data_IF_275597517813
#
_entry.id   IF_275597517813
#
_cell.length_a   1.000
_cell.length_b   1.000
_cell.length_c   1.000
_cell.angle_alpha   90.00
_cell.angle_beta   90.00
_cell.angle_gamma   90.00
#
_symmetry.space_group_name_H-M   'P 1'
#
loop_
_entity.id
_entity.type
_entity.pdbx_description
1 polymer ?
#
# COMPACT_ATOMS: atom_id res chain seq x y z
N UNK A 1 -13.62 -50.32 -13.20
CA UNK A 1 -13.07 -51.53 -12.44
C UNK A 1 -11.43 -51.20 -12.97
N UNK A 2 -10.29 -51.24 -12.11
CA UNK A 2 -9.12 -51.83 -12.57
C UNK A 2 -7.97 -50.97 -11.69
N UNK A 3 -7.31 -51.89 -11.06
CA UNK A 3 -6.41 -51.93 -9.92
C UNK A 3 -4.90 -51.06 -9.51
N UNK A 4 -4.36 -50.54 -8.31
CA UNK A 4 -3.01 -50.68 -7.83
C UNK A 4 -1.98 -50.20 -8.51
N UNK A 5 -1.42 -49.18 -7.55
CA UNK A 5 -0.52 -49.38 -6.46
C UNK A 5 -0.23 -47.85 -5.87
N UNK A 6 -0.41 -47.67 -4.80
CA UNK A 6 0.29 -47.73 -3.35
C UNK A 6 2.05 -47.51 -3.78
N UNK A 7 2.69 -46.46 -3.38
CA UNK A 7 4.22 -45.80 -2.87
C UNK A 7 3.80 -45.23 -1.56
N UNK A 8 4.28 -46.13 -0.53
CA UNK A 8 4.56 -45.58 1.42
C UNK A 8 6.05 -45.29 0.98
N UNK A 9 6.21 -43.80 1.72
CA UNK A 9 7.70 -43.78 1.65
C UNK A 9 7.32 -43.04 3.54
N UNK A 10 7.99 -43.77 4.11
CA UNK A 10 8.25 -43.47 5.96
C UNK A 10 9.34 -42.98 5.61
N UNK A 11 9.59 -41.62 5.91
CA UNK A 11 10.92 -41.21 7.16
C UNK A 11 10.30 -41.06 8.66
N UNK A 12 10.92 -42.12 9.21
CA UNK A 12 10.95 -42.30 10.66
C UNK A 12 12.57 -41.65 10.96
N UNK A 13 12.50 -40.71 12.11
CA UNK A 13 14.04 -40.50 12.65
C UNK A 13 13.32 -40.10 14.02
N UNK A 14 13.97 -41.51 14.72
CA UNK A 14 13.60 -40.70 16.55
C UNK A 14 14.77 -40.09 16.99
N UNK A 15 15.10 -39.00 17.78
CA UNK A 15 16.04 -38.79 18.51
C UNK A 15 15.90 -38.90 19.88
N UNK A 16 15.80 -39.43 20.88
CA UNK A 16 15.18 -39.46 22.29
C UNK A 16 16.26 -38.75 22.86
N UNK A 17 15.79 -38.12 24.12
CA UNK A 17 16.41 -37.95 25.50
C UNK A 17 16.97 -36.38 25.76
N UNK A 18 17.02 -36.08 27.02
CA UNK A 18 16.55 -36.74 28.42
C UNK A 18 16.35 -35.13 28.87
N UNK A 19 15.39 -35.45 30.55
CA UNK A 19 15.65 -35.36 31.57
C UNK A 19 15.65 -33.61 32.14
N UNK A 20 14.57 -32.83 32.61
CA UNK A 20 14.34 -32.69 34.51
C UNK A 20 15.34 -31.01 35.00
N UNK A 21 15.12 -30.13 35.23
CA UNK A 21 15.92 -29.76 36.12
C UNK A 21 14.01 -28.90 37.00
N UNK A 22 13.90 -29.43 38.27
CA UNK A 22 12.93 -28.52 39.08
C UNK A 22 13.42 -27.51 39.95
N UNK A 23 12.52 -26.07 40.38
CA UNK A 23 12.92 -24.97 40.72
C UNK A 23 11.61 -24.06 41.26
N UNK A 24 10.89 -24.50 42.23
CA UNK A 24 9.94 -23.97 42.87
C UNK A 24 10.48 -22.56 43.69
N UNK A 25 10.04 -21.49 43.38
CA UNK A 25 9.78 -20.53 44.72
C UNK A 25 9.23 -18.97 43.92
N UNK A 26 7.67 -18.70 44.82
CA UNK A 26 6.96 -17.77 44.79
C UNK A 26 8.12 -16.56 45.71
N UNK A 27 7.50 -15.89 44.97
CA UNK A 27 8.44 -14.05 45.08
C UNK A 27 7.73 -13.13 44.45
N UNK A 28 6.80 -12.37 45.07
CA UNK A 28 6.28 -11.11 45.17
C UNK A 28 6.16 -10.19 43.68
N UNK A 29 4.87 -9.76 43.55
CA UNK A 29 4.45 -8.52 42.75
C UNK A 29 5.54 -7.35 42.90
N UNK A 30 6.30 -6.93 42.15
CA UNK A 30 6.50 -5.61 42.12
C UNK A 30 6.04 -5.14 40.80
N UNK A 31 5.21 -3.91 40.29
CA UNK A 31 5.18 -3.19 39.53
C UNK A 31 6.78 -2.76 39.04
N UNK A 32 6.81 -2.61 37.93
CA UNK A 32 8.01 -2.44 37.32
C UNK A 32 7.64 -3.06 35.89
N UNK A 33 7.32 -1.20 35.84
CA UNK A 33 7.23 -0.53 34.09
C UNK A 33 7.94 -1.84 33.01
N UNK A 34 7.48 -2.35 31.88
CA UNK A 34 8.05 -3.39 31.33
C UNK A 34 8.54 -2.17 30.32
N UNK A 35 9.69 -1.62 30.14
CA UNK A 35 10.60 -1.45 29.42
C UNK A 35 10.74 -3.11 28.81
N UNK A 36 10.16 -3.55 27.62
CA UNK A 36 10.79 -4.57 26.70
C UNK A 36 12.21 -4.66 26.54
N UNK A 37 12.71 -5.37 27.71
CA UNK A 37 14.33 -5.34 27.10
C UNK A 37 14.01 -5.94 25.61
N UNK A 38 14.12 -5.45 24.38
CA UNK A 38 14.62 -5.51 22.96
C UNK A 38 15.55 -6.75 22.72
N UNK A 39 15.10 -7.91 22.47
CA UNK A 39 16.15 -9.20 21.92
C UNK A 39 17.11 -8.79 21.20
N UNK A 40 17.85 -9.40 21.59
CA UNK A 40 19.54 -9.06 20.65
C UNK A 40 18.72 -8.57 19.26
N UNK A 41 17.81 -9.94 18.42
CA UNK A 41 17.16 -9.91 17.56
C UNK A 41 16.45 -8.51 17.12
N UNK A 42 15.69 -7.88 18.01
CA UNK A 42 15.00 -6.79 17.94
C UNK A 42 15.81 -5.47 17.69
N UNK A 43 16.95 -5.51 18.43
CA UNK A 43 17.91 -4.47 18.31
C UNK A 43 18.84 -5.04 16.90
N UNK A 44 19.23 -5.50 16.69
CA UNK A 44 19.83 -5.97 15.28
C UNK A 44 18.57 -5.48 13.94
N UNK A 45 17.57 -5.68 13.98
CA UNK A 45 16.44 -5.42 13.21
C UNK A 45 16.21 -4.13 13.35
N UNK A 46 16.29 -3.25 14.63
CA UNK A 46 16.10 -1.76 15.06
C UNK A 46 17.79 -1.18 13.91
N UNK A 47 18.67 -2.17 14.44
CA UNK A 47 19.95 -1.28 13.74
C UNK A 47 19.94 -1.28 12.39
N UNK A 48 19.53 -2.82 11.65
CA UNK A 48 19.95 -3.18 10.36
C UNK A 48 18.30 -2.13 9.44
N UNK A 49 17.70 -1.81 10.04
CA UNK A 49 16.57 -1.18 9.63
C UNK A 49 16.59 0.45 9.37
N UNK A 50 17.10 0.71 10.25
CA UNK A 50 17.94 2.24 10.58
C UNK A 50 17.71 2.69 11.49
N UNK A 51 16.54 2.62 12.69
CA UNK A 51 16.14 3.03 13.87
C UNK A 51 17.00 3.53 14.56
N UNK A 52 17.89 2.96 15.23
CA UNK A 52 19.49 3.41 15.86
C UNK A 52 20.16 4.39 15.44
N UNK A 53 20.53 4.47 14.06
CA UNK A 53 21.89 5.11 13.18
C UNK A 53 21.32 6.33 12.36
N UNK A 54 19.45 6.02 12.91
CA UNK A 54 19.13 7.52 11.69
C UNK A 54 19.55 7.43 10.23
N UNK A 55 19.58 6.03 9.60
CA UNK A 55 19.49 5.50 8.45
C UNK A 55 17.47 5.42 7.95
N UNK A 56 16.29 5.25 8.92
CA UNK A 56 15.27 5.52 8.44
C UNK A 56 15.04 6.58 7.94
N UNK A 57 15.37 7.40 9.03
CA UNK A 57 14.95 8.96 8.94
C UNK A 57 16.07 9.70 7.59
N UNK A 58 16.94 8.80 7.85
CA UNK A 58 18.20 9.41 6.31
C UNK A 58 17.68 8.81 5.20
N UNK A 59 16.90 7.82 4.86
CA UNK A 59 16.38 7.28 3.51
C UNK A 59 15.33 7.94 3.42
N UNK A 60 14.04 8.57 3.83
CA UNK A 60 13.07 8.81 4.16
C UNK A 60 11.49 8.74 5.13
N UNK A 61 11.79 7.43 5.87
CA UNK A 61 10.41 6.63 5.99
C UNK A 61 10.47 6.78 7.19
N UNK A 62 10.03 7.57 7.64
CA UNK A 62 10.13 8.84 9.25
C UNK A 62 8.25 7.85 9.97
N UNK A 63 7.81 7.54 9.21
CA UNK A 63 6.16 7.24 9.24
C UNK A 63 6.60 5.36 9.93
N UNK A 64 7.43 4.76 8.97
CA UNK A 64 7.53 3.24 9.61
C UNK A 64 6.70 2.04 8.49
N UNK A 65 6.02 2.50 7.77
CA UNK A 65 5.36 1.83 7.35
C UNK A 65 5.94 0.89 5.96
N UNK A 66 7.20 1.09 5.48
CA UNK A 66 8.07 0.51 4.89
C UNK A 66 7.84 0.71 3.28
N UNK A 67 7.81 1.83 3.11
CA UNK A 67 7.79 2.50 1.78
C UNK A 67 7.69 4.46 2.03
N UNK A 68 8.80 4.60 1.60
CA UNK A 68 9.19 5.69 1.37
C UNK A 68 7.96 6.54 0.48
N UNK A 69 7.33 7.74 0.84
CA UNK A 69 6.35 7.85 0.42
C UNK A 69 5.49 9.12 0.46
N UNK A 70 4.95 10.12 0.75
CA UNK A 70 4.19 11.56 0.48
C UNK A 70 3.75 11.70 1.61
N UNK A 71 3.41 11.31 2.96
CA UNK A 71 3.07 11.91 4.45
C UNK A 71 4.69 11.26 5.26
N UNK A 72 5.56 11.33 4.76
CA UNK A 72 6.96 11.55 4.87
C UNK A 72 8.03 12.40 5.28
N UNK A 73 8.53 13.04 6.45
CA UNK A 73 9.00 14.28 6.73
C UNK A 73 10.41 14.42 5.76
N UNK A 74 10.11 15.35 5.22
CA UNK A 74 11.54 15.89 4.06
C UNK A 74 11.26 15.56 2.98
N UNK A 75 10.14 14.69 2.40
CA UNK A 75 9.74 14.26 1.50
C UNK A 75 9.43 15.61 0.58
N UNK A 76 10.45 15.68 -0.61
CA UNK A 76 9.62 16.74 -1.55
C UNK A 76 9.40 16.51 -2.75
N UNK A 77 8.00 15.74 -3.36
CA UNK A 77 7.56 15.40 -4.39
C UNK A 77 8.30 16.24 -5.31
N UNK A 78 8.57 17.04 -5.80
CA UNK A 78 9.59 18.26 -7.09
C UNK A 78 10.33 17.60 -7.41
N UNK A 79 11.60 16.97 -6.52
CA UNK A 79 12.80 16.12 -6.11
C UNK A 79 12.22 14.67 -6.28
N UNK A 80 11.99 13.98 -5.45
CA UNK A 80 11.91 12.74 -4.66
C UNK A 80 10.65 12.07 -4.88
N UNK A 81 9.22 12.86 -5.25
CA UNK A 81 7.83 11.81 -6.28
C UNK A 81 7.89 11.54 -7.36
N UNK A 82 6.27 11.75 -8.06
CA UNK A 82 6.76 11.51 -9.45
C UNK A 82 6.42 12.93 -9.97
N UNK A 83 7.02 13.74 -9.34
CA UNK A 83 6.78 15.12 -9.57
C UNK A 83 5.32 16.27 -9.74
N UNK A 84 4.43 15.06 -8.85
CA UNK A 84 3.12 16.23 -8.76
C UNK A 84 3.32 16.80 -7.45
N UNK A 85 2.85 18.10 -6.74
CA UNK A 85 3.06 18.38 -5.88
C UNK A 85 2.03 19.19 -5.42
N UNK A 86 1.23 19.06 -3.83
CA UNK A 86 0.56 19.47 -3.10
C UNK A 86 -1.33 20.04 -3.32
N UNK A 87 -1.65 20.78 -2.21
CA UNK A 87 -2.59 20.58 -2.57
C UNK A 87 -3.65 20.69 -3.61
N UNK A 88 -3.99 21.07 -4.57
CA UNK A 88 -4.11 21.12 -5.55
C UNK A 88 -4.57 19.70 -6.41
N UNK A 89 -4.06 18.45 -5.61
CA UNK A 89 -4.49 17.39 -6.64
C UNK A 89 -5.91 17.05 -6.07
N UNK A 90 -6.69 17.16 -7.16
CA UNK A 90 -8.14 16.31 -6.33
C UNK A 90 -7.83 15.01 -5.21
N UNK A 91 -8.17 14.88 -3.94
CA UNK A 91 -8.14 13.39 -3.72
C UNK A 91 -8.34 12.68 -4.20
N UNK A 92 -9.51 12.66 -5.44
CA UNK A 92 -9.71 11.40 -6.25
C UNK A 92 -8.42 10.89 -7.24
N UNK A 93 -7.47 12.03 -7.21
CA UNK A 93 -6.61 11.34 -8.18
C UNK A 93 -4.78 11.11 -7.23
N UNK A 94 -4.77 11.23 -5.88
CA UNK A 94 -3.88 11.20 -5.19
C UNK A 94 -3.03 9.94 -5.79
N UNK A 95 -2.12 9.16 -5.41
CA UNK A 95 -1.52 8.29 -6.07
C UNK A 95 -1.52 7.79 -7.27
N UNK A 96 -2.18 8.46 -8.44
CA UNK A 96 -2.42 8.07 -9.61
C UNK A 96 -0.92 7.64 -10.86
N UNK A 97 0.06 8.05 -9.89
CA UNK A 97 1.59 7.85 -10.52
C UNK A 97 1.65 8.57 -12.01
N UNK A 98 1.40 7.83 -13.33
CA UNK A 98 2.10 8.28 -14.50
C UNK A 98 0.27 8.90 -14.82
N UNK A 99 -0.82 8.78 -14.73
CA UNK A 99 -1.90 8.76 -14.68
C UNK A 99 -2.15 10.28 -14.46
N UNK A 100 -1.64 11.13 -13.29
CA UNK A 100 -1.41 12.38 -12.49
C UNK A 100 -2.12 12.96 -13.08
N UNK A 101 -1.33 13.40 -14.37
CA UNK A 101 -1.40 14.95 -15.19
C UNK A 101 -2.80 14.38 -16.10
N UNK A 102 -3.51 13.52 -16.63
CA UNK A 102 -4.36 13.55 -16.92
C UNK A 102 -5.90 13.31 -15.83
N UNK A 103 -5.22 12.70 -14.80
CA UNK A 103 -6.35 12.60 -14.00
C UNK A 103 -6.93 14.06 -13.67
N UNK A 104 -5.81 14.80 -13.65
CA UNK A 104 -6.03 16.48 -12.90
C UNK A 104 -7.25 16.75 -13.96
N UNK A 105 -6.92 16.71 -15.41
CA UNK A 105 -7.20 17.09 -16.55
C UNK A 105 -8.98 17.00 -16.33
N UNK A 106 -8.98 15.46 -16.64
CA UNK A 106 -10.28 15.23 -16.45
C UNK A 106 -10.89 15.96 -15.03
N UNK A 107 -10.41 15.63 -14.05
CA UNK A 107 -11.14 16.40 -13.04
C UNK A 107 -11.50 17.65 -13.10
N UNK A 108 -11.02 18.49 -13.92
CA UNK A 108 -10.81 20.05 -13.95
C UNK A 108 -12.36 20.27 -15.02
N UNK A 109 -13.35 19.50 -15.18
CA UNK A 109 -14.09 18.94 -16.51
C UNK A 109 -15.39 19.54 -15.98
N UNK A 110 -16.40 20.79 -16.49
CA UNK A 110 -17.48 21.02 -15.59
C UNK A 110 -18.51 20.04 -16.12
N UNK A 111 -19.79 19.73 -15.27
CA UNK A 111 -20.84 19.28 -15.80
C UNK A 111 -21.02 19.02 -17.33
N UNK A 112 -21.42 17.86 -17.44
CA UNK A 112 -21.56 17.34 -19.28
C UNK A 112 -22.66 16.31 -19.32
N UNK A 113 -22.68 16.16 -20.79
CA UNK A 113 -23.73 14.69 -21.27
C UNK A 113 -23.09 14.35 -21.95
N UNK A 114 -22.86 13.13 -22.33
CA UNK A 114 -22.79 12.11 -23.17
C UNK A 114 -23.48 11.15 -23.41
N UNK A 115 -23.24 10.48 -24.80
CA UNK A 115 -23.83 9.30 -25.56
C UNK A 115 -23.25 8.26 -25.42
N UNK A 116 -23.71 7.21 -24.06
CA UNK A 116 -23.00 6.45 -24.69
C UNK A 116 -23.37 5.15 -25.50
N UNK A 117 -22.31 3.95 -26.27
CA UNK A 117 -22.77 3.57 -27.76
C UNK A 117 -24.05 3.02 -27.78
N UNK A 118 -24.52 2.59 -26.37
CA UNK A 118 -25.97 1.49 -26.76
C UNK A 118 -27.11 2.81 -26.74
N UNK A 119 -26.83 4.02 -27.08
CA UNK A 119 -27.61 5.67 -27.14
C UNK A 119 -28.28 5.92 -26.01
N UNK A 120 -27.69 5.60 -24.93
CA UNK A 120 -28.16 5.91 -23.18
C UNK A 120 -27.29 7.44 -23.27
N UNK A 121 -28.01 8.48 -22.78
CA UNK A 121 -27.67 9.53 -22.49
C UNK A 121 -27.38 9.44 -21.16
N UNK A 122 -26.22 9.74 -20.69
CA UNK A 122 -25.14 9.87 -19.19
C UNK A 122 -25.31 11.11 -18.89
N UNK A 123 -25.86 11.69 -17.71
CA UNK A 123 -25.53 13.43 -17.32
C UNK A 123 -24.31 12.94 -16.24
N UNK A 124 -23.52 13.63 -16.46
CA UNK A 124 -22.41 13.59 -15.40
C UNK A 124 -22.14 14.74 -14.77
N UNK A 125 -22.36 15.03 -13.19
CA UNK A 125 -22.28 16.12 -12.67
C UNK A 125 -20.86 16.98 -12.63
N UNK A 126 -19.88 16.37 -12.55
CA UNK A 126 -18.62 16.67 -12.95
C UNK A 126 -17.22 15.96 -12.88
N UNK A 127 -16.50 16.04 -13.39
CA UNK A 127 -15.49 15.32 -13.72
C UNK A 127 -14.73 14.32 -12.56
N UNK A 128 -14.89 14.92 -11.36
CA UNK A 128 -14.44 14.98 -10.34
C UNK A 128 -15.71 13.92 -9.91
N UNK A 129 -16.56 13.86 -9.83
CA UNK A 129 -18.06 13.05 -9.45
C UNK A 129 -17.69 11.45 -10.17
N UNK A 130 -17.49 11.64 -11.65
CA UNK A 130 -17.16 10.57 -12.54
C UNK A 130 -15.56 9.58 -11.80
N UNK A 131 -14.73 10.64 -11.96
CA UNK A 131 -13.36 9.42 -11.35
C UNK A 131 -13.68 9.11 -9.60
N UNK A 132 -14.33 9.97 -9.04
CA UNK A 132 -14.96 9.26 -7.36
C UNK A 132 -15.57 7.75 -7.97
N UNK A 133 -16.43 7.67 -8.66
CA UNK A 133 -17.41 6.57 -8.78
C UNK A 133 -16.93 5.42 -9.45
N UNK A 134 -15.50 5.53 -10.10
CA UNK A 134 -14.83 4.47 -11.01
C UNK A 134 -14.30 3.30 -9.62
N UNK A 135 -14.62 2.35 -10.44
CA UNK A 135 -14.07 0.93 -9.32
C UNK A 135 -12.59 0.85 -9.35
N UNK A 136 -11.78 1.59 -10.48
CA UNK A 136 -11.01 1.18 -10.85
C UNK A 136 -9.61 2.37 -8.94
N UNK A 137 -8.66 1.69 -8.74
CA UNK A 137 -8.28 3.21 -7.68
C UNK A 137 -6.81 3.66 -8.49
N UNK A 138 -6.80 4.73 -8.06
CA UNK A 138 -5.22 5.23 -8.32
C UNK A 138 -4.16 4.73 -8.06
N UNK A 139 -3.44 4.66 -9.34
CA UNK A 139 -2.10 4.02 -8.75
C UNK A 139 -2.57 2.34 -9.61
N UNK A 140 -3.32 1.98 -9.81
CA UNK A 140 -3.35 1.00 -10.95
C UNK A 140 -3.27 1.11 -12.55
N UNK A 141 -3.03 0.09 -13.04
CA UNK A 141 -2.69 0.29 -14.64
C UNK A 141 -4.02 0.12 -15.06
N UNK A 142 -5.16 -0.64 -14.43
CA UNK A 142 -6.56 0.03 -15.14
C UNK A 142 -6.76 1.22 -15.00
N UNK A 143 -6.70 1.54 -13.89
CA UNK A 143 -6.87 2.96 -13.27
C UNK A 143 -6.56 4.55 -14.76
N UNK A 144 -5.16 4.07 -15.04
CA UNK A 144 -4.38 4.62 -16.13
C UNK A 144 -5.72 4.54 -17.29
N UNK A 145 -5.93 3.00 -17.72
CA UNK A 145 -6.54 3.13 -19.09
C UNK A 145 -8.02 3.84 -18.97
N UNK A 146 -8.90 3.63 -17.53
CA UNK A 146 -9.89 4.33 -17.62
C UNK A 146 -10.06 5.63 -17.60
N UNK A 147 -9.38 6.57 -16.89
CA UNK A 147 -8.61 7.88 -17.01
C UNK A 147 -8.85 8.08 -18.52
N UNK A 148 -7.84 7.63 -19.27
CA UNK A 148 -7.48 7.48 -20.78
C UNK A 148 -8.96 7.71 -21.44
N UNK A 149 -9.68 6.46 -21.30
CA UNK A 149 -11.04 6.18 -21.95
C UNK A 149 -11.88 7.68 -21.54
N UNK A 150 -11.84 8.07 -20.27
CA UNK A 150 -13.00 9.37 -19.89
C UNK A 150 -12.40 10.05 -20.59
N UNK A 151 -11.21 10.45 -20.61
CA UNK A 151 -10.84 11.71 -21.45
C UNK A 151 -10.84 11.57 -23.04
N UNK A 152 -11.12 10.46 -23.87
CA UNK A 152 -11.58 10.23 -25.01
C UNK A 152 -12.47 10.75 -25.77
N UNK A 153 -13.42 10.04 -24.43
CA UNK A 153 -15.13 10.45 -25.01
C UNK A 153 -15.37 11.33 -24.25
N UNK A 154 -14.34 12.60 -23.40
CA UNK A 154 -15.05 13.86 -23.47
C UNK A 154 -14.64 14.69 -24.99
N UNK A 155 -13.86 14.48 -25.04
CA UNK A 155 -12.96 14.57 -26.74
C UNK A 155 -13.61 14.02 -28.25
N UNK A 156 -14.27 13.69 -27.64
CA UNK A 156 -15.53 12.78 -28.92
C UNK A 156 -16.57 13.62 -28.86
N UNK A 157 -17.32 13.93 -27.39
CA UNK A 157 -18.50 14.98 -26.96
C UNK A 157 -18.28 16.87 -27.52
N UNK A 158 -17.18 17.06 -27.31
CA UNK A 158 -16.67 18.25 -26.77
C UNK A 158 -15.34 18.87 -28.09
#
# INVERSE_FOLDING_TARGET
MRFLRSVRTRYALLAAGTALVVGSLAGVAHDAVGRAEASEAALVEAFNDGFVDGRADGMGDDNRDGVVDEDESGWDCRTMGNRVCGADVPPECTGAGDALPLCVTVAARPAYTWTAANGQRVDVADGRTEIRNLPEKPGTEDFAAVITALDAEWNAAH
#
